data_IF_775581957631
#
_entry.id   IF_775581957631
#
_cell.length_a   1.000
_cell.length_b   1.000
_cell.length_c   1.000
_cell.angle_alpha   90.00
_cell.angle_beta   90.00
_cell.angle_gamma   90.00
#
_symmetry.space_group_name_H-M   'P 1'
#
loop_
_entity.id
_entity.type
_entity.pdbx_description
1 polymer ?
#
# COMPACT_ATOMS: atom_id res chain seq x y z
N UNK A 1 -7.62 10.91 15.78
CA UNK A 1 -6.87 9.37 15.70
C UNK A 1 -8.37 9.04 16.52
N UNK A 2 -8.75 8.91 17.74
CA UNK A 2 -9.66 7.90 18.51
C UNK A 2 -10.90 7.67 18.40
N UNK A 3 -11.81 8.24 16.92
CA UNK A 3 -12.93 8.03 16.42
C UNK A 3 -12.14 6.38 15.72
N UNK A 4 -11.10 6.53 14.99
CA UNK A 4 -10.62 5.34 13.97
C UNK A 4 -10.33 4.17 14.50
N UNK A 5 -10.00 4.40 15.64
CA UNK A 5 -9.58 2.84 16.88
C UNK A 5 -10.82 1.50 16.92
N UNK A 6 -11.87 2.73 17.15
CA UNK A 6 -12.81 1.01 17.30
C UNK A 6 -12.79 0.43 15.61
N UNK A 7 -13.19 1.16 14.78
CA UNK A 7 -13.11 1.11 12.90
C UNK A 7 -11.73 -0.30 12.64
N UNK A 8 -10.55 0.24 13.27
CA UNK A 8 -9.34 -0.42 13.20
C UNK A 8 -9.82 -2.16 13.53
N UNK A 9 -10.13 -2.26 14.81
CA UNK A 9 -10.54 -3.42 15.16
C UNK A 9 -11.65 -3.95 14.61
N UNK A 10 -12.35 -3.62 13.96
CA UNK A 10 -13.67 -3.96 13.15
C UNK A 10 -12.97 -4.79 11.76
N UNK A 11 -11.85 -4.35 10.95
CA UNK A 11 -11.17 -4.62 10.16
C UNK A 11 -10.79 -6.02 10.30
N UNK A 12 -10.34 -6.44 9.20
CA UNK A 12 -9.88 -8.09 8.45
C UNK A 12 -8.50 -7.64 8.10
N UNK A 13 -7.88 -8.80 8.22
CA UNK A 13 -6.65 -8.56 7.18
C UNK A 13 -5.39 -7.27 7.34
N UNK A 14 -4.49 -7.32 6.36
CA UNK A 14 -3.19 -6.41 6.16
C UNK A 14 -3.71 -5.69 5.53
N UNK A 15 -2.88 -4.08 5.42
CA UNK A 15 -2.83 -3.30 4.82
C UNK A 15 -1.47 -3.45 4.33
N UNK A 16 -1.03 -3.21 3.00
CA UNK A 16 0.43 -3.34 1.98
C UNK A 16 0.31 -1.84 1.48
N UNK A 17 1.33 -1.42 1.92
CA UNK A 17 1.50 0.22 1.75
C UNK A 17 2.91 0.11 0.66
N UNK A 18 2.89 0.26 -0.86
CA UNK A 18 3.67 0.16 -1.61
C UNK A 18 3.67 1.88 -2.46
N UNK A 19 5.25 2.21 -2.47
CA UNK A 19 5.58 3.49 -2.98
C UNK A 19 6.89 3.28 -4.22
N UNK A 20 6.72 4.45 -5.44
CA UNK A 20 7.24 3.90 -6.08
C UNK A 20 9.20 3.85 -6.21
N UNK A 21 9.66 4.46 -5.91
CA UNK A 21 10.95 4.85 -6.19
C UNK A 21 11.17 5.72 -5.10
N UNK A 22 13.08 5.98 -4.76
CA UNK A 22 13.75 6.77 -4.28
C UNK A 22 14.22 8.29 -5.16
N UNK A 23 14.11 7.78 -6.24
CA UNK A 23 15.07 8.68 -7.55
C UNK A 23 14.30 9.64 -7.73
N UNK A 24 12.57 9.36 -8.13
CA UNK A 24 11.95 10.44 -8.73
C UNK A 24 11.81 11.70 -7.69
N UNK A 25 11.74 11.34 -6.52
CA UNK A 25 11.59 12.22 -5.17
C UNK A 25 12.12 11.04 -3.97
N UNK A 26 12.45 11.85 -3.12
CA UNK A 26 13.17 11.49 -1.95
C UNK A 26 12.15 11.49 -0.82
N UNK A 27 11.12 12.36 -1.36
CA UNK A 27 9.85 12.21 0.17
C UNK A 27 9.00 10.79 0.71
N UNK A 28 8.76 9.90 -0.65
CA UNK A 28 9.05 8.41 -0.03
C UNK A 28 9.40 7.79 0.59
N UNK A 29 10.60 8.55 1.15
CA UNK A 29 11.32 7.85 2.27
C UNK A 29 11.05 8.74 3.47
N UNK A 30 11.39 9.97 3.21
CA UNK A 30 11.42 10.53 4.28
C UNK A 30 10.27 11.42 4.96
N UNK A 31 9.29 11.00 4.40
CA UNK A 31 7.84 11.58 4.71
C UNK A 31 6.96 10.64 4.42
N UNK A 32 6.31 10.18 3.18
CA UNK A 32 5.47 9.28 3.14
C UNK A 32 5.63 8.10 3.76
N UNK A 33 6.63 7.56 3.99
CA UNK A 33 6.56 5.98 4.49
C UNK A 33 6.60 5.92 6.03
N UNK A 34 7.48 7.05 6.52
CA UNK A 34 7.03 7.22 8.14
C UNK A 34 5.87 8.03 8.38
N UNK A 35 5.17 9.31 7.64
CA UNK A 35 3.65 8.96 8.35
C UNK A 35 2.62 8.44 7.71
N UNK A 36 2.70 7.33 6.67
CA UNK A 36 1.97 6.71 6.41
C UNK A 36 1.88 5.57 7.96
N UNK A 37 2.94 5.32 8.35
CA UNK A 37 3.43 4.28 8.79
C UNK A 37 2.88 4.66 10.52
N UNK A 38 3.26 6.31 10.82
CA UNK A 38 2.05 6.69 12.23
C UNK A 38 0.86 6.68 11.93
N UNK A 39 0.21 7.01 11.05
CA UNK A 39 -1.13 7.42 10.66
C UNK A 39 -1.51 5.82 10.80
N UNK A 40 -1.10 4.59 10.35
CA UNK A 40 -2.06 3.51 10.68
C UNK A 40 -1.70 3.12 11.93
N UNK A 41 -0.55 3.81 13.14
CA UNK A 41 -0.68 3.09 14.38
C UNK A 41 -1.18 4.33 15.14
N UNK A 42 -1.34 5.25 14.93
CA UNK A 42 -2.27 5.95 15.39
C UNK A 42 -3.83 5.95 14.69
N UNK A 43 -4.13 4.97 14.05
CA UNK A 43 -5.82 4.72 13.82
C UNK A 43 -6.34 3.26 14.56
N UNK A 44 -4.45 2.80 14.74
CA UNK A 44 -4.66 1.57 15.97
C UNK A 44 -4.33 0.23 15.34
N UNK A 45 -3.80 0.74 14.20
CA UNK A 45 -3.35 -1.08 13.72
C UNK A 45 -2.09 -1.32 13.89
N UNK A 46 -1.66 -2.17 14.50
CA UNK A 46 -0.66 -3.28 14.76
C UNK A 46 0.63 -2.74 14.13
N UNK A 47 2.05 -3.29 14.25
CA UNK A 47 2.63 -2.88 12.86
C UNK A 47 2.55 -4.48 12.51
N UNK A 48 2.05 -5.70 12.78
CA UNK A 48 1.80 -6.76 12.11
C UNK A 48 0.71 -6.79 11.20
N UNK A 49 -0.35 -5.83 11.40
CA UNK A 49 -1.22 -5.62 10.39
C UNK A 49 -1.09 -4.82 8.99
N UNK A 50 0.20 -4.17 8.98
CA UNK A 50 0.71 -3.45 7.78
C UNK A 50 2.17 -3.78 7.45
N UNK A 51 2.47 -3.13 6.60
CA UNK A 51 3.71 -3.68 5.94
C UNK A 51 3.67 -1.84 5.08
N UNK A 52 4.96 -1.32 4.93
CA UNK A 52 5.09 -0.28 4.44
C UNK A 52 6.42 -0.34 3.53
N UNK A 53 6.59 -0.90 2.29
CA UNK A 53 7.53 -0.43 1.51
C UNK A 53 7.92 0.08 0.44
N UNK A 54 8.96 -0.42 -0.45
CA UNK A 54 8.92 0.72 -1.68
C UNK A 54 9.91 -0.20 -2.87
N UNK A 55 9.77 0.10 -3.79
CA UNK A 55 9.62 -0.96 -4.79
C UNK A 55 10.85 -0.40 -5.46
N UNK A 56 11.84 0.27 -4.98
CA UNK A 56 12.82 0.82 -5.50
C UNK A 56 13.08 0.98 -7.07
N UNK A 57 12.21 2.19 -7.73
CA UNK A 57 11.83 1.89 -9.10
C UNK A 57 11.61 1.11 -9.91
N UNK A 58 11.52 -0.59 -9.75
CA UNK A 58 11.19 -1.61 -10.37
C UNK A 58 9.61 -2.08 -10.20
N UNK A 59 9.03 -1.45 -11.91
CA UNK A 59 8.11 -2.18 -11.82
C UNK A 59 7.57 -4.22 -11.50
N UNK A 60 8.88 -4.41 -11.61
CA UNK A 60 8.85 -6.19 -11.13
C UNK A 60 8.67 -6.35 -9.64
N UNK A 61 9.80 -5.85 -9.00
CA UNK A 61 9.68 -6.16 -7.47
C UNK A 61 8.04 -4.85 -7.10
N UNK A 62 7.62 -3.93 -7.49
CA UNK A 62 6.15 -3.43 -7.24
C UNK A 62 5.36 -4.19 -7.15
N UNK A 63 4.91 -5.49 -8.69
CA UNK A 63 4.18 -6.21 -8.58
C UNK A 63 4.02 -7.16 -7.58
N UNK A 64 5.78 -8.04 -7.44
CA UNK A 64 5.91 -8.90 -6.29
C UNK A 64 5.19 -8.36 -5.04
N UNK A 65 5.80 -7.20 -4.77
CA UNK A 65 4.87 -7.03 -3.54
C UNK A 65 3.53 -7.11 -3.41
N UNK A 66 2.89 -6.54 -4.22
CA UNK A 66 1.35 -6.76 -4.48
C UNK A 66 0.78 -7.98 -4.02
N UNK A 67 1.45 -8.70 -5.18
CA UNK A 67 1.17 -10.23 -4.92
C UNK A 67 1.47 -10.84 -3.51
N UNK A 68 2.93 -10.33 -3.30
CA UNK A 68 3.13 -11.01 -1.57
C UNK A 68 2.53 -10.78 -0.80
N UNK A 69 1.72 -9.24 -0.64
CA UNK A 69 1.24 -9.03 0.44
C UNK A 69 -0.71 -9.23 0.44
N UNK A 70 -1.06 -8.99 -0.77
CA UNK A 70 -2.32 -10.22 -0.92
C UNK A 70 -2.32 -11.57 -0.42
N UNK A 71 -1.16 -12.16 -0.50
CA UNK A 71 -1.08 -13.85 -0.48
C UNK A 71 -0.41 -13.80 0.83
N UNK A 72 -0.33 -12.68 1.81
CA UNK A 72 -0.05 -12.84 3.28
C UNK A 72 -1.42 -12.24 4.16
N UNK A 73 -2.24 -12.02 3.18
CA UNK A 73 -3.72 -11.52 3.34
C UNK A 73 -3.83 -10.02 3.88
N UNK A 74 -3.00 -8.86 2.79
CA UNK A 74 -3.93 -8.00 2.32
C UNK A 74 -5.26 -7.64 1.75
N UNK A 75 -6.18 -7.47 2.62
CA UNK A 75 -7.25 -6.95 2.20
C UNK A 75 -7.46 -5.39 1.31
N UNK A 76 -6.60 -4.76 1.67
CA UNK A 76 -6.41 -3.16 1.39
C UNK A 76 -4.38 -2.98 0.79
N UNK A 77 -4.48 -2.62 -0.55
CA UNK A 77 -3.29 -2.10 -0.61
C UNK A 77 -3.54 -0.31 -1.01
N UNK A 78 -2.82 0.65 -0.68
CA UNK A 78 -1.96 2.03 -0.50
C UNK A 78 -0.77 1.32 -1.30
N UNK A 79 -1.17 2.33 -2.78
CA UNK A 79 -0.27 1.87 -4.30
C UNK A 79 -0.34 3.40 -4.59
N UNK A 80 1.24 3.25 -4.81
CA UNK A 80 1.88 5.06 -5.76
C UNK A 80 2.05 4.06 -6.63
N UNK A 81 1.87 4.11 -8.04
CA UNK A 81 2.71 3.12 -8.99
C UNK A 81 3.67 4.04 -9.70
N UNK A 82 4.63 3.09 -9.80
CA UNK A 82 5.69 3.71 -10.79
C UNK A 82 5.50 4.10 -11.64
N UNK A 83 4.78 3.56 -12.75
CA UNK A 83 4.08 4.35 -13.94
C UNK A 83 2.61 3.49 -14.26
N UNK A 84 1.72 3.66 -15.16
CA UNK A 84 0.19 3.35 -15.14
C UNK A 84 0.23 1.59 -15.80
N UNK A 85 1.02 1.57 -16.55
CA UNK A 85 1.18 0.23 -16.56
C UNK A 85 1.42 -1.42 -15.38
N UNK A 86 2.60 -0.86 -14.88
CA UNK A 86 2.17 -1.83 -13.31
C UNK A 86 0.86 -1.66 -12.15
N UNK A 87 0.97 -0.30 -12.52
CA UNK A 87 -0.62 0.09 -11.73
C UNK A 87 -1.81 -0.72 -12.38
N UNK A 88 -2.03 -0.92 -13.47
CA UNK A 88 -2.85 -1.36 -13.49
C UNK A 88 -2.95 -2.78 -13.54
N UNK A 89 -1.84 -3.73 -13.90
CA UNK A 89 -1.51 -4.79 -13.25
C UNK A 89 -2.30 -4.84 -11.76
N UNK A 90 -1.42 -4.24 -10.75
CA UNK A 90 -1.65 -4.64 -9.67
C UNK A 90 -3.20 -4.35 -9.11
N UNK A 91 -3.68 -3.16 -10.15
CA UNK A 91 -4.97 -3.12 -9.75
C UNK A 91 -6.24 -4.40 -10.16
N UNK A 92 -5.52 -4.60 -11.22
CA UNK A 92 -6.53 -6.16 -11.75
C UNK A 92 -5.96 -7.48 -11.16
N UNK A 93 -4.81 -7.54 -10.27
CA UNK A 93 -4.31 -8.62 -9.77
C UNK A 93 -5.67 -8.57 -8.49
N UNK A 94 -5.43 -7.55 -7.80
CA UNK A 94 -6.02 -7.36 -6.47
C UNK A 94 -7.69 -7.60 -7.02
N UNK A 95 -8.24 -7.00 -7.66
CA UNK A 95 -9.98 -6.78 -8.08
C UNK A 95 -10.20 -8.10 -7.95
N UNK A 96 -9.42 -9.34 -8.39
CA UNK A 96 -9.50 -10.81 -8.90
C UNK A 96 -9.35 -11.49 -7.56
N UNK A 97 -8.79 -11.27 -6.75
CA UNK A 97 -8.77 -11.21 -5.03
C UNK A 97 -9.41 -11.14 -4.30
N UNK A 98 -10.21 -10.45 -4.96
CA UNK A 98 -11.28 -9.16 -3.78
C UNK A 98 -10.73 -7.98 -2.70
N UNK A 99 -9.36 -7.60 -3.10
CA UNK A 99 -8.45 -6.37 -2.43
C UNK A 99 -8.82 -5.43 -3.06
N UNK A 100 -8.90 -4.11 -2.04
CA UNK A 100 -9.59 -3.24 -2.22
C UNK A 100 -7.61 -2.51 -2.60
N UNK A 101 -7.99 -1.35 -3.56
CA UNK A 101 -6.82 -0.33 -4.07
C UNK A 101 -7.04 0.94 -4.08
N UNK A 102 -6.07 1.31 -2.85
CA UNK A 102 -6.36 2.86 -2.82
C UNK A 102 -4.89 3.32 -3.95
N UNK A 103 -5.10 4.27 -4.76
CA UNK A 103 -4.40 4.93 -5.57
C UNK A 103 -3.75 6.09 -4.35
N UNK A 104 -2.57 6.28 -4.41
CA UNK A 104 -1.83 7.02 -3.35
C UNK A 104 -0.86 7.94 -3.99
N UNK A 105 -1.06 9.53 -4.37
CA UNK A 105 -0.19 10.34 -5.30
C UNK A 105 -0.70 10.08 -6.55
N UNK A 106 0.10 8.97 -7.49
CA UNK A 106 -0.38 8.87 -8.78
C UNK A 106 -1.70 8.33 -8.82
N UNK A 107 -2.27 8.65 -9.75
CA UNK A 107 -3.94 8.19 -10.44
C UNK A 107 -3.41 6.77 -11.33
N UNK A 108 -4.07 5.52 -11.22
CA UNK A 108 -4.20 4.73 -12.54
C UNK A 108 -5.69 4.64 -12.35
N UNK A 109 -6.21 4.15 -13.63
CA UNK A 109 -7.17 4.01 -13.86
C UNK A 109 -7.77 2.46 -14.43
N UNK A 110 -7.71 1.87 -13.23
CA UNK A 110 -8.13 0.16 -14.01
C UNK A 110 -8.95 -0.70 -12.87
#
# INVERSE_FOLDING_TARGET
>A
MASLKPLASKGKGMVGVIMPDTVSSARYTEFDAPYLTKGLEDAGLSPSQFVVQNAQGSDATELTMAESDITRGATVLIMDPLDNGVGLQIEKYAAARGVRVINYDRLTLG
#
